data_IF_179115031243
#
_entry.id   IF_179115031243
#
_cell.length_a   1.000
_cell.length_b   1.000
_cell.length_c   1.000
_cell.angle_alpha   90.00
_cell.angle_beta   90.00
_cell.angle_gamma   90.00
#
_symmetry.space_group_name_H-M   'P 1'
#
loop_
_entity.id
_entity.type
_entity.pdbx_description
1 polymer ?
#
# COMPACT_ATOMS: atom_id res chain seq x y z
N UNK A 1 -5.51 -14.84 -11.98
CA UNK A 1 -5.65 -15.38 -12.54
C UNK A 1 -6.32 -15.63 -14.36
N UNK A 2 -7.71 -14.87 -14.47
CA UNK A 2 -8.06 -14.33 -15.52
C UNK A 2 -6.85 -13.89 -16.49
N UNK A 3 -6.66 -13.30 -16.38
CA UNK A 3 -5.96 -12.50 -17.34
C UNK A 3 -4.47 -13.09 -18.04
N UNK A 4 -4.03 -13.81 -17.18
CA UNK A 4 -2.57 -14.58 -17.62
C UNK A 4 -2.94 -15.73 -18.57
N UNK A 5 -4.49 -16.90 -18.00
CA UNK A 5 -4.81 -17.47 -18.80
C UNK A 5 -5.59 -16.55 -20.64
N UNK A 6 -5.93 -15.75 -20.62
CA UNK A 6 -6.13 -14.76 -21.89
C UNK A 6 -4.88 -14.78 -22.42
N UNK A 7 -3.98 -14.20 -21.72
CA UNK A 7 -2.57 -13.92 -22.89
C UNK A 7 -2.24 -15.39 -22.87
N UNK A 8 -2.19 -16.35 -22.24
CA UNK A 8 -1.46 -17.59 -22.07
C UNK A 8 -2.26 -18.16 -23.76
N UNK A 9 -3.66 -18.05 -23.89
CA UNK A 9 -4.39 -17.93 -25.21
C UNK A 9 -4.19 -16.87 -26.46
N UNK A 10 -3.59 -16.19 -26.15
CA UNK A 10 -3.42 -15.32 -26.92
C UNK A 10 -5.23 -14.59 -27.43
N UNK A 11 -5.87 -14.00 -26.39
CA UNK A 11 -7.02 -13.81 -26.21
C UNK A 11 -7.16 -12.09 -25.92
N UNK A 12 -7.30 -11.45 -26.55
CA UNK A 12 -7.66 -9.80 -25.70
C UNK A 12 -8.41 -10.07 -25.01
N UNK A 13 -8.67 -9.01 -23.81
CA UNK A 13 -9.57 -8.76 -22.84
C UNK A 13 -10.26 -7.21 -22.54
N UNK A 14 -11.51 -7.45 -22.35
CA UNK A 14 -11.95 -6.41 -21.30
C UNK A 14 -12.23 -6.59 -19.79
N UNK A 15 -10.94 -5.33 -19.46
CA UNK A 15 -10.98 -5.93 -18.29
C UNK A 15 -11.98 -5.14 -17.33
N UNK A 16 -12.71 -5.78 -15.92
CA UNK A 16 -13.48 -4.64 -14.69
C UNK A 16 -12.79 -5.30 -13.42
N UNK A 17 -11.74 -4.63 -12.90
CA UNK A 17 -11.45 -4.15 -11.89
C UNK A 17 -12.07 -4.06 -10.70
N UNK A 18 -12.14 -4.56 -10.19
CA UNK A 18 -13.23 -5.06 -8.76
C UNK A 18 -12.05 -4.67 -7.54
N UNK A 19 -11.06 -5.44 -7.29
CA UNK A 19 -10.34 -4.50 -5.61
C UNK A 19 -8.77 -5.01 -6.00
N UNK A 20 -7.78 -4.99 -5.21
CA UNK A 20 -6.42 -4.88 -5.21
C UNK A 20 -5.77 -4.53 -6.67
N UNK A 21 -4.53 -5.76 -6.86
CA UNK A 21 -3.66 -5.38 -7.94
C UNK A 21 -4.20 -5.36 -9.45
N UNK A 22 -5.93 -5.99 -10.03
CA UNK A 22 -6.41 -5.74 -10.94
C UNK A 22 -6.74 -4.26 -11.59
N UNK A 23 -6.44 -3.14 -10.61
CA UNK A 23 -6.62 -2.07 -11.38
C UNK A 23 -5.19 -0.95 -12.24
N UNK A 24 -4.13 -1.82 -11.66
CA UNK A 24 -2.51 -1.66 -11.98
C UNK A 24 -2.28 -2.66 -13.35
N UNK A 25 -2.57 -3.94 -13.08
CA UNK A 25 -2.72 -5.44 -14.01
C UNK A 25 -3.51 -4.46 -15.50
N UNK A 26 -4.49 -4.19 -15.20
CA UNK A 26 -5.20 -4.01 -16.56
C UNK A 26 -4.96 -2.54 -17.11
N UNK A 27 -4.62 -1.76 -16.18
CA UNK A 27 -3.57 -0.70 -16.92
C UNK A 27 -2.43 -0.97 -17.73
N UNK A 28 -1.36 -1.75 -17.13
CA UNK A 28 -0.66 -2.26 -18.01
C UNK A 28 -0.72 -2.66 -19.62
N UNK A 29 -1.93 -4.04 -19.61
CA UNK A 29 -2.44 -4.37 -20.48
C UNK A 29 -2.87 -3.78 -21.49
N UNK A 30 -3.69 -1.97 -21.16
CA UNK A 30 -4.30 -1.17 -21.79
C UNK A 30 -3.05 -0.44 -22.63
N UNK A 31 -2.02 -0.29 -21.65
CA UNK A 31 -0.98 0.36 -22.47
C UNK A 31 -0.29 -0.17 -23.35
N UNK A 32 -0.59 -2.02 -23.89
CA UNK A 32 -0.01 -3.02 -24.84
C UNK A 32 -1.14 -3.08 -25.76
N UNK A 33 -2.33 -2.15 -25.79
CA UNK A 33 -3.47 -2.83 -26.42
C UNK A 33 -3.56 -3.97 -26.84
N UNK A 34 -3.80 -4.62 -25.66
CA UNK A 34 -4.36 -6.02 -25.30
C UNK A 34 -5.19 -6.37 -24.60
N UNK A 35 -5.84 -4.84 -24.06
CA UNK A 35 -6.99 -4.85 -23.09
C UNK A 35 -7.85 -3.75 -23.15
N UNK A 36 -9.29 -3.70 -23.18
CA UNK A 36 -9.89 -2.64 -22.83
C UNK A 36 -10.35 -2.49 -21.14
N UNK A 37 -10.11 -1.34 -20.52
CA UNK A 37 -10.69 -1.04 -19.19
C UNK A 37 -11.89 -0.51 -19.14
N UNK A 38 -12.80 -1.02 -18.41
CA UNK A 38 -14.05 -0.33 -17.81
C UNK A 38 -13.27 -0.39 -16.31
N UNK A 39 -13.38 1.02 -15.95
CA UNK A 39 -12.37 1.20 -14.83
C UNK A 39 -13.06 1.20 -13.26
N UNK A 40 -14.56 0.84 -13.58
CA UNK A 40 -15.05 0.50 -12.12
C UNK A 40 -16.11 -0.70 -12.48
N UNK A 41 -17.01 -1.13 -11.73
CA UNK A 41 -18.35 -1.72 -11.85
C UNK A 41 -19.11 -0.97 -12.28
N UNK A 42 -18.87 0.41 -11.80
CA UNK A 42 -19.72 1.63 -12.43
C UNK A 42 -20.11 2.25 -13.54
N UNK A 43 -18.93 1.46 -14.62
CA UNK A 43 -18.37 1.67 -15.72
C UNK A 43 -19.28 0.78 -16.59
N UNK A 44 -19.69 -0.25 -16.04
CA UNK A 44 -20.54 -1.05 -16.93
C UNK A 44 -22.03 -1.20 -17.09
N UNK A 45 -21.87 -0.11 -18.54
CA UNK A 45 -23.67 0.16 -18.89
C UNK A 45 -23.41 -0.25 -20.00
N UNK A 46 -24.08 -0.26 -21.17
CA UNK A 46 -24.74 -0.94 -22.33
C UNK A 46 -23.50 -0.32 -23.21
N UNK A 47 -23.94 1.27 -22.96
CA UNK A 47 -23.07 1.76 -23.97
C UNK A 47 -21.60 1.41 -23.82
N UNK A 48 -21.15 1.63 -22.71
CA UNK A 48 -19.44 1.11 -22.65
C UNK A 48 -18.92 0.15 -23.09
N UNK A 49 -20.07 -1.28 -22.53
CA UNK A 49 -19.82 -2.22 -23.03
C UNK A 49 -19.63 -2.80 -24.64
N UNK A 50 -21.05 -2.16 -25.07
CA UNK A 50 -21.08 -2.63 -26.61
C UNK A 50 -19.42 -1.84 -27.16
N UNK A 51 -19.65 -0.35 -26.83
CA UNK A 51 -18.28 0.00 -27.73
C UNK A 51 -17.15 -1.09 -27.42
N UNK A 52 -17.08 -1.23 -25.91
CA UNK A 52 -15.80 -1.91 -25.99
C UNK A 52 -15.34 -3.06 -26.34
N UNK A 53 -16.66 -4.01 -26.85
CA UNK A 53 -16.77 -5.09 -27.79
C UNK A 53 -16.78 -4.85 -28.68
N UNK A 54 -17.58 -3.92 -29.53
CA UNK A 54 -16.90 -3.45 -30.70
C UNK A 54 -15.42 -3.46 -30.77
N UNK A 55 -15.10 -2.56 -30.10
CA UNK A 55 -13.66 -1.68 -30.70
C UNK A 55 -12.79 -3.43 -30.58
N UNK A 56 -12.51 -4.55 -29.09
CA UNK A 56 -12.22 -5.25 -29.52
C UNK A 56 -12.33 -6.27 -30.43
N UNK A 57 -13.38 -6.59 -30.97
CA UNK A 57 -13.83 -7.93 -32.32
C UNK A 57 -13.70 -6.72 -33.40
N UNK A 58 -13.35 -5.60 -33.55
CA UNK A 58 -13.12 -4.91 -34.83
C UNK A 58 -11.85 -4.54 -35.39
N UNK A 59 -11.44 -3.91 -33.99
CA UNK A 59 -9.57 -3.59 -34.14
C UNK A 59 -8.66 -4.84 -33.91
N UNK A 60 -7.71 -4.78 -35.52
CA UNK A 60 -6.92 -6.63 -35.52
C UNK A 60 -6.01 -6.04 -34.51
N UNK A 61 -5.66 -4.66 -34.48
CA UNK A 61 -4.35 -4.23 -33.35
C UNK A 61 -4.57 -5.23 -31.74
N UNK A 62 -5.50 -5.26 -31.17
CA UNK A 62 -5.59 -6.23 -30.21
C UNK A 62 -5.81 -7.40 -29.91
N UNK A 63 -6.19 -8.02 -31.32
CA UNK A 63 -5.50 -9.74 -31.79
C UNK A 63 -4.31 -9.69 -31.94
N UNK A 64 -3.68 -8.81 -32.76
CA UNK A 64 -1.92 -9.17 -33.10
C UNK A 64 -1.35 -8.86 -32.32
N UNK A 65 -1.51 -7.82 -30.94
CA UNK A 65 -0.89 -7.41 -29.94
C UNK A 65 -1.15 -8.82 -29.03
N UNK A 66 -2.28 -9.09 -29.10
CA UNK A 66 -2.04 -10.30 -27.78
C UNK A 66 -1.70 -11.72 -28.14
N UNK A 67 -1.65 -12.08 -29.65
CA UNK A 67 -0.90 -12.97 -30.14
C UNK A 67 0.79 -12.89 -29.60
N UNK A 68 1.39 -11.35 -29.89
CA UNK A 68 2.57 -11.49 -29.80
C UNK A 68 2.88 -11.54 -28.27
N UNK A 69 2.02 -10.82 -27.53
CA UNK A 69 2.38 -11.06 -25.79
C UNK A 69 2.12 -12.36 -25.22
N UNK A 70 1.35 -13.16 -25.84
CA UNK A 70 0.74 -14.74 -25.73
C UNK A 70 2.43 -15.52 -26.36
N UNK A 71 3.25 -15.53 -27.40
CA UNK A 71 4.76 -15.81 -27.18
C UNK A 71 5.30 -15.05 -26.82
N UNK A 72 6.02 -14.46 -26.24
CA UNK A 72 6.52 -13.32 -25.15
C UNK A 72 6.74 -14.40 -24.15
N UNK A 73 5.25 -14.73 -23.67
CA UNK A 73 4.75 -15.05 -22.64
C UNK A 73 5.19 -16.20 -22.53
N UNK A 74 4.75 -17.26 -23.29
CA UNK A 74 5.44 -18.79 -23.22
C UNK A 74 6.73 -18.75 -23.93
N UNK A 75 7.23 -17.88 -23.97
CA UNK A 75 8.65 -17.91 -24.65
C UNK A 75 9.64 -17.94 -23.42
N UNK A 76 9.12 -19.56 -22.58
CA UNK A 76 9.99 -19.24 -21.46
C UNK A 76 11.67 -20.63 -21.27
N UNK A 77 12.50 -20.09 -20.58
CA UNK A 77 14.07 -21.51 -20.43
C UNK A 77 13.11 -22.84 -20.00
N UNK A 78 12.75 -23.06 -19.21
CA UNK A 78 11.75 -24.05 -19.03
C UNK A 78 10.35 -24.56 -18.91
N UNK A 79 9.45 -25.50 -19.19
CA UNK A 79 8.41 -25.62 -19.35
C UNK A 79 7.36 -24.88 -17.87
N UNK A 80 6.39 -24.71 -17.65
CA UNK A 80 6.03 -24.36 -16.48
C UNK A 80 5.42 -25.77 -15.21
N UNK A 81 5.37 -27.23 -16.10
CA UNK A 81 5.39 -28.48 -15.14
C UNK A 81 7.13 -28.59 -15.02
N UNK A 82 8.30 -28.55 -15.58
CA UNK A 82 9.49 -28.75 -15.18
C UNK A 82 9.86 -27.43 -13.96
N UNK A 83 9.14 -26.40 -14.31
CA UNK A 83 9.91 -25.20 -13.23
C UNK A 83 8.93 -25.69 -11.68
N UNK A 84 7.65 -26.13 -12.25
CA UNK A 84 7.14 -26.35 -10.64
C UNK A 84 7.93 -27.84 -10.34
N UNK A 85 8.27 -28.45 -11.29
CA UNK A 85 8.77 -30.26 -10.37
C UNK A 85 10.33 -29.72 -9.79
N UNK A 86 10.99 -28.77 -10.63
CA UNK A 86 12.36 -27.99 -10.16
C UNK A 86 12.28 -27.33 -8.54
N UNK A 87 11.23 -26.39 -8.44
CA UNK A 87 10.43 -26.34 -7.41
C UNK A 87 10.17 -27.07 -5.97
N UNK A 88 9.93 -27.69 -6.53
CA UNK A 88 8.96 -29.03 -5.33
C UNK A 88 10.64 -29.44 -4.61
N UNK A 89 11.15 -30.04 -6.08
CA UNK A 89 12.70 -30.96 -5.72
C UNK A 89 13.64 -30.19 -4.63
N UNK A 90 13.52 -28.40 -5.12
CA UNK A 90 14.45 -27.98 -4.49
C UNK A 90 13.74 -27.75 -2.74
N UNK A 91 12.56 -27.26 -2.45
CA UNK A 91 11.54 -27.03 -1.51
C UNK A 91 11.80 -29.03 -0.77
N UNK A 92 12.25 -29.98 -1.43
CA UNK A 92 12.29 -31.05 -0.39
C UNK A 92 13.57 -31.52 -0.08
N UNK A 93 14.47 -31.26 -1.01
CA UNK A 93 15.89 -31.15 -0.59
C UNK A 93 16.56 -30.42 0.38
N UNK A 94 16.18 -28.89 0.43
CA UNK A 94 16.01 -27.83 1.09
C UNK A 94 15.95 -27.53 2.44
N UNK A 95 14.37 -28.15 2.30
CA UNK A 95 13.43 -28.16 3.34
C UNK A 95 12.63 -26.31 3.76
N UNK A 96 12.29 -25.78 4.35
CA UNK A 96 11.38 -24.45 4.97
C UNK A 96 12.27 -23.55 4.54
N UNK A 97 12.94 -22.83 3.12
CA UNK A 97 13.24 -21.63 2.77
C UNK A 97 12.54 -20.99 2.31
N UNK A 98 10.88 -21.12 1.98
CA UNK A 98 9.99 -19.97 1.34
C UNK A 98 9.24 -20.47 2.93
N UNK A 99 9.26 -20.69 3.55
CA UNK A 99 8.70 -20.50 5.28
C UNK A 99 9.32 -19.08 5.67
N UNK A 100 8.28 -18.49 6.12
CA UNK A 100 8.72 -17.09 6.95
C UNK A 100 9.27 -16.93 7.88
N UNK A 101 9.94 -16.10 8.54
CA UNK A 101 10.58 -16.76 9.83
C UNK A 101 9.93 -16.27 10.82
N UNK A 102 8.62 -15.73 10.59
CA UNK A 102 7.60 -15.42 11.19
C UNK A 102 6.73 -16.17 11.58
N UNK A 103 7.20 -17.74 11.41
CA UNK A 103 6.23 -18.76 12.10
C UNK A 103 6.85 -19.06 13.15
N UNK A 104 8.07 -18.83 13.65
CA UNK A 104 8.74 -19.58 14.67
C UNK A 104 8.40 -18.77 15.77
N UNK A 105 8.16 -16.94 15.17
CA UNK A 105 8.27 -15.93 16.71
C UNK A 105 6.79 -15.99 17.47
N UNK A 106 7.40 -16.02 18.78
CA UNK A 106 6.47 -16.10 20.11
C UNK A 106 5.68 -15.39 19.80
N UNK A 107 4.30 -15.38 20.10
CA UNK A 107 2.86 -14.93 20.05
C UNK A 107 2.84 -12.72 19.94
N UNK A 108 3.52 -12.44 21.39
CA UNK A 108 4.25 -11.28 21.02
C UNK A 108 5.45 -10.72 20.50
N UNK A 109 6.35 -11.28 20.05
CA UNK A 109 6.83 -10.78 18.95
C UNK A 109 6.32 -10.59 17.70
N UNK A 110 5.39 -11.72 17.28
CA UNK A 110 4.25 -11.61 15.84
C UNK A 110 3.75 -10.10 16.50
N UNK A 111 3.16 -9.95 17.27
CA UNK A 111 2.49 -8.71 17.89
C UNK A 111 3.20 -7.67 17.86
N UNK A 112 4.04 -7.72 17.83
CA UNK A 112 5.59 -6.18 17.89
C UNK A 112 5.41 -5.34 19.29
N UNK A 113 4.56 -6.06 20.51
CA UNK A 113 4.84 -5.75 21.67
C UNK A 113 5.60 -4.62 22.35
N UNK A 114 7.14 -4.60 21.58
CA UNK A 114 8.28 -3.89 22.31
C UNK A 114 8.09 -3.10 21.61
N UNK A 115 7.71 -2.65 20.27
CA UNK A 115 7.50 -1.80 19.53
C UNK A 115 6.85 -0.84 19.57
N UNK A 116 5.36 -1.36 20.11
CA UNK A 116 3.67 -0.69 20.64
C UNK A 116 4.82 0.21 22.22
N UNK A 117 5.38 -0.41 23.06
CA UNK A 117 5.95 -0.24 24.09
C UNK A 117 6.92 1.05 24.27
N UNK A 118 7.46 1.07 23.12
CA UNK A 118 8.95 1.84 22.38
C UNK A 118 8.00 3.16 22.13
N UNK A 119 7.17 2.97 21.12
CA UNK A 119 5.98 4.51 20.93
C UNK A 119 5.25 4.87 21.77
N UNK A 120 4.91 3.95 23.26
CA UNK A 120 3.83 4.57 23.96
C UNK A 120 4.98 5.60 24.81
N UNK A 121 5.85 4.87 25.44
CA UNK A 121 7.20 5.59 25.97
C UNK A 121 7.68 6.87 25.45
N UNK A 122 8.07 7.02 24.08
CA UNK A 122 8.30 8.22 23.37
C UNK A 122 7.15 9.61 23.28
N UNK A 123 5.74 8.59 23.23
CA UNK A 123 4.58 9.80 23.09
C UNK A 123 4.69 10.52 24.28
N UNK A 124 4.23 9.30 25.56
CA UNK A 124 4.46 9.69 26.81
C UNK A 124 5.32 10.78 27.72
N UNK A 125 6.47 10.38 26.93
CA UNK A 125 7.71 10.98 27.65
C UNK A 125 7.75 13.17 26.97
N UNK A 126 7.47 12.77 25.51
CA UNK A 126 6.86 14.10 24.96
C UNK A 126 6.11 14.61 25.76
N UNK A 127 4.51 14.01 26.15
CA UNK A 127 3.62 15.01 26.51
C UNK A 127 4.31 14.84 27.96
N UNK A 128 4.97 14.56 28.83
CA UNK A 128 5.51 15.07 29.91
C UNK A 128 6.35 16.10 30.28
N UNK A 129 7.43 16.09 29.26
CA UNK A 129 8.28 17.35 28.83
C UNK A 129 6.97 18.20 28.21
N UNK A 130 6.54 18.36 27.55
CA UNK A 130 5.57 19.50 26.92
C UNK A 130 4.74 20.07 28.29
N UNK A 131 3.73 19.25 29.05
CA UNK A 131 3.50 19.39 30.32
C UNK A 131 4.34 20.11 31.13
N UNK A 132 5.53 19.40 31.46
CA UNK A 132 6.43 19.89 32.47
C UNK A 132 7.00 21.58 32.04
N UNK A 133 7.56 21.53 30.53
CA UNK A 133 7.52 22.93 30.02
C UNK A 133 6.42 24.24 30.51
N UNK A 134 4.88 23.49 30.38
CA UNK A 134 4.05 24.63 30.47
C UNK A 134 3.76 24.95 31.84
N UNK A 135 4.07 23.86 32.93
CA UNK A 135 4.31 24.42 33.99
C UNK A 135 5.33 25.47 34.50
N UNK A 136 6.56 25.15 34.12
CA UNK A 136 7.19 26.28 34.07
C UNK A 136 6.91 27.62 33.98
N UNK A 137 6.30 27.51 32.56
CA UNK A 137 5.93 29.25 31.98
C UNK A 137 4.64 29.43 32.82
N UNK A 138 3.66 28.80 33.30
CA UNK A 138 3.04 28.85 34.28
C UNK A 138 3.60 29.75 35.73
N UNK A 139 4.32 28.97 36.52
CA UNK A 139 4.99 29.34 37.29
C UNK A 139 6.14 30.71 36.79
N UNK A 140 6.50 30.59 36.05
CA UNK A 140 7.55 31.97 35.55
C UNK A 140 6.59 33.48 35.62
N UNK A 141 5.65 33.26 34.69
CA UNK A 141 4.21 34.10 34.35
C UNK A 141 3.73 34.63 35.83
N UNK A 142 2.98 33.85 37.01
CA UNK A 142 2.93 33.96 37.85
C UNK A 142 3.84 34.96 38.58
N UNK A 143 4.90 34.40 38.76
CA UNK A 143 6.06 35.12 39.30
C UNK A 143 6.31 36.36 39.32
N UNK A 144 6.71 36.80 37.13
CA UNK A 144 6.41 38.20 37.20
C UNK A 144 5.40 38.79 37.42
N UNK A 145 4.06 38.10 37.31
CA UNK A 145 2.70 39.19 37.90
C UNK A 145 2.84 39.14 39.60
N UNK A 146 3.04 38.84 39.86
CA UNK A 146 2.84 39.32 41.42
C UNK A 146 4.44 39.90 41.88
N UNK A 147 5.46 39.80 41.22
CA UNK A 147 6.76 40.90 41.02
C UNK A 147 6.10 42.66 40.57
N UNK A 148 5.55 42.39 39.54
CA UNK A 148 4.58 43.53 39.27
C UNK A 148 3.65 44.32 39.73
N UNK A 149 2.71 43.41 40.48
CA UNK A 149 2.15 43.60 41.13
C UNK A 149 2.76 44.39 42.59
N UNK A 150 3.80 43.72 43.31
CA UNK A 150 4.22 44.27 44.44
C UNK A 150 5.03 45.74 44.28
N UNK A 151 5.60 45.76 42.83
CA UNK A 151 6.36 47.06 42.50
C UNK A 151 5.16 48.30 42.26
N UNK A 152 4.16 48.21 41.51
CA UNK A 152 3.25 49.12 41.20
C UNK A 152 2.55 49.55 42.94
N UNK A 153 2.35 48.38 43.99
CA UNK A 153 2.12 49.26 45.18
C UNK A 153 3.05 49.57 45.96
N UNK A 154 4.41 49.65 45.94
CA UNK A 154 5.28 50.14 46.24
C UNK A 154 5.61 51.64 45.57
N UNK A 155 5.76 51.80 44.64
CA UNK A 155 5.64 52.95 43.66
C UNK A 155 4.36 53.94 44.18
N UNK A 156 3.05 53.03 44.64
CA UNK A 156 2.06 53.89 44.87
C UNK A 156 1.84 54.92 46.52
N UNK A 157 2.86 53.98 47.33
CA UNK A 157 2.82 54.40 48.45
C UNK A 157 4.39 55.12 48.53
N UNK A 158 4.91 55.53 47.79
CA UNK A 158 5.89 56.70 47.50
C UNK A 158 5.38 57.84 47.23
N UNK A 159 4.66 57.94 46.49
CA UNK A 159 3.68 58.83 45.99
C UNK A 159 2.95 59.50 46.43
N UNK A 160 2.62 59.22 47.63
CA UNK A 160 1.74 59.81 49.06
C UNK A 160 2.40 60.42 50.24
#
# INVERSE_FOLDING_TARGET
MGTQEAISYGVPMIGIPLFGDQRVNIQSYVKKKVAISLNSISDVTEEKLTSALNTILKDPIYRENTQKLSRLFLDRPMSALDTAIYWVEYAAKYGNFLQSPAVRFSWWQRRLLDVYAFLLFVVSAVLLAALFILRKIKRLLFGLRVYAKDSTVIKSKKNK
#
